data_IF_584434522181
#
_entry.id   IF_584434522181
#
_cell.length_a   1.000
_cell.length_b   1.000
_cell.length_c   1.000
_cell.angle_alpha   90.00
_cell.angle_beta   90.00
_cell.angle_gamma   90.00
#
_symmetry.space_group_name_H-M   'P 1'
#
loop_
_entity.id
_entity.type
_entity.pdbx_description
1 polymer ?
#
# COMPACT_ATOMS: atom_id res chain seq x y z
N UNK A 1 22.12 -61.35 -32.56
CA UNK A 1 21.10 -61.82 -31.39
C UNK A 1 21.60 -60.63 -30.61
N UNK A 2 20.87 -59.98 -30.38
CA UNK A 2 21.29 -58.15 -29.86
C UNK A 2 19.97 -58.37 -28.83
N UNK A 3 20.12 -58.77 -27.75
CA UNK A 3 19.02 -58.36 -26.46
C UNK A 3 18.65 -57.19 -26.58
N UNK A 4 17.40 -56.49 -27.08
CA UNK A 4 17.28 -55.16 -26.37
C UNK A 4 16.52 -55.10 -24.84
N UNK A 5 17.20 -54.56 -23.98
CA UNK A 5 16.87 -54.32 -22.86
C UNK A 5 15.73 -53.11 -22.60
N UNK A 6 14.35 -53.05 -22.11
CA UNK A 6 13.77 -51.96 -22.11
C UNK A 6 13.74 -51.71 -20.17
N UNK A 7 14.00 -51.13 -20.04
CA UNK A 7 13.86 -50.44 -18.64
C UNK A 7 12.84 -49.36 -18.46
N UNK A 8 11.84 -49.61 -18.07
CA UNK A 8 10.43 -49.20 -17.53
C UNK A 8 10.95 -48.20 -16.62
N UNK A 9 11.24 -47.03 -16.95
CA UNK A 9 11.19 -45.35 -15.43
C UNK A 9 9.95 -45.42 -15.35
N UNK A 10 9.98 -46.21 -13.72
CA UNK A 10 8.59 -45.67 -12.76
C UNK A 10 8.96 -43.46 -12.79
N UNK A 11 8.18 -42.74 -13.29
CA UNK A 11 8.17 -41.39 -12.67
C UNK A 11 7.55 -41.37 -12.02
N UNK A 12 8.01 -41.21 -10.45
CA UNK A 12 7.14 -40.49 -9.29
C UNK A 12 7.17 -38.93 -9.61
N UNK A 13 5.68 -38.90 -9.31
CA UNK A 13 5.76 -38.02 -9.51
C UNK A 13 5.27 -37.31 -8.09
N UNK A 14 5.97 -36.59 -7.95
CA UNK A 14 6.01 -35.87 -6.57
C UNK A 14 5.49 -34.34 -6.50
N UNK A 15 3.87 -35.40 -5.73
CA UNK A 15 3.01 -33.92 -5.11
C UNK A 15 3.60 -32.83 -4.50
N UNK A 16 4.13 -32.11 -4.66
CA UNK A 16 4.65 -30.98 -3.66
C UNK A 16 3.46 -30.34 -3.26
N UNK A 17 3.59 -30.02 -2.17
CA UNK A 17 2.28 -28.95 -1.55
C UNK A 17 2.19 -27.98 -1.56
N UNK A 18 1.11 -26.99 -2.10
CA UNK A 18 1.03 -25.46 -2.66
C UNK A 18 0.92 -25.11 -1.24
N UNK A 19 1.74 -24.75 -1.18
CA UNK A 19 2.21 -23.91 -0.14
C UNK A 19 0.97 -22.30 -0.21
N UNK A 20 -0.10 -22.49 0.74
CA UNK A 20 -0.86 -21.29 0.39
C UNK A 20 -0.37 -19.69 1.00
N UNK A 21 0.60 -18.84 -0.11
CA UNK A 21 1.05 -17.62 0.62
C UNK A 21 0.01 -16.94 1.41
N UNK A 22 0.18 -16.55 2.42
CA UNK A 22 -0.33 -15.85 2.76
C UNK A 22 -0.03 -14.46 2.48
N UNK A 23 -1.43 -13.02 2.40
CA UNK A 23 -1.33 -12.46 1.87
C UNK A 23 -0.88 -11.25 2.92
N UNK A 24 0.13 -11.09 2.84
CA UNK A 24 1.15 -9.91 3.69
C UNK A 24 -0.68 -8.55 4.18
N UNK A 25 -0.72 -8.35 4.93
CA UNK A 25 -1.81 -7.15 5.90
C UNK A 25 -0.96 -6.21 6.88
N UNK A 26 -1.26 -5.09 6.81
CA UNK A 26 -1.08 -4.03 7.69
C UNK A 26 -2.27 -3.28 7.85
N UNK A 27 -2.51 -2.53 8.87
CA UNK A 27 -3.30 -1.83 9.44
C UNK A 27 -2.85 0.21 9.68
N UNK A 28 -3.65 0.67 9.58
CA UNK A 28 -2.85 2.35 10.20
C UNK A 28 -3.93 2.68 10.43
N UNK A 29 -4.40 4.04 11.85
CA UNK A 29 -5.12 4.79 12.01
C UNK A 29 -4.94 6.30 11.64
N UNK A 30 -6.00 6.56 10.90
CA UNK A 30 -5.98 8.28 11.03
C UNK A 30 -5.96 9.41 12.22
N UNK A 31 -5.52 10.24 12.57
CA UNK A 31 -5.95 10.35 13.79
C UNK A 31 -5.45 12.43 12.78
N UNK A 32 -6.62 13.11 13.55
CA UNK A 32 -6.79 14.50 13.29
C UNK A 32 -6.20 15.42 13.98
N UNK A 33 -6.49 17.44 13.45
CA UNK A 33 -5.53 17.63 14.24
C UNK A 33 -5.58 17.93 15.53
N UNK A 34 -6.95 17.53 16.30
CA UNK A 34 -7.44 17.98 17.76
C UNK A 34 -6.73 16.68 18.00
N UNK A 35 -6.24 15.55 17.55
CA UNK A 35 -5.47 14.65 18.20
C UNK A 35 -6.54 13.00 18.22
N UNK A 36 -7.80 13.28 17.43
CA UNK A 36 -9.05 12.35 17.58
C UNK A 36 -8.98 11.37 16.93
N UNK A 37 -9.30 9.52 16.80
CA UNK A 37 -9.16 9.20 15.62
C UNK A 37 -10.05 9.19 14.74
N UNK A 38 -10.21 9.14 13.62
CA UNK A 38 -11.38 9.66 12.38
C UNK A 38 -10.93 8.73 11.85
N UNK A 39 -10.38 7.56 11.01
CA UNK A 39 -9.92 6.81 10.18
C UNK A 39 -9.31 5.54 10.21
N UNK A 40 -9.29 4.98 9.28
CA UNK A 40 -8.42 3.23 9.47
C UNK A 40 -8.08 3.29 8.07
N UNK A 41 -6.94 2.59 7.70
CA UNK A 41 -6.73 2.19 6.59
C UNK A 41 -5.59 0.78 6.74
N UNK A 42 -6.58 0.04 5.45
CA UNK A 42 -6.03 -1.58 5.46
C UNK A 42 -5.17 -1.57 4.19
N UNK A 43 -3.73 -2.23 4.45
CA UNK A 43 -2.77 -2.16 3.44
C UNK A 43 -2.50 -3.31 3.01
N UNK A 44 -2.78 -4.24 1.59
CA UNK A 44 -2.53 -5.49 1.43
C UNK A 44 -1.68 -5.54 0.29
N UNK A 45 -0.58 -6.60 0.20
CA UNK A 45 0.19 -6.80 -0.65
C UNK A 45 -0.06 -7.69 -2.26
N UNK A 46 0.14 -6.68 -2.73
CA UNK A 46 -0.56 -7.49 -4.11
C UNK A 46 0.76 -7.54 -5.08
N UNK A 47 0.71 -8.77 -6.33
CA UNK A 47 1.82 -8.67 -6.96
C UNK A 47 2.36 -7.40 -7.72
N UNK A 48 1.32 -6.17 -7.95
CA UNK A 48 1.70 -5.00 -8.48
C UNK A 48 2.49 -3.81 -7.63
N UNK A 49 2.33 -4.01 -6.41
CA UNK A 49 2.13 -2.69 -5.29
C UNK A 49 1.13 -3.21 -4.07
N UNK A 50 1.36 -2.19 -3.31
CA UNK A 50 0.11 -2.35 -2.47
C UNK A 50 -1.02 -1.77 -2.57
N UNK A 51 -2.33 -2.39 -2.17
CA UNK A 51 -3.44 -2.19 -2.24
C UNK A 51 -4.17 -1.15 -0.79
N UNK A 52 -3.95 0.05 -0.57
CA UNK A 52 -4.79 1.14 0.37
C UNK A 52 -6.12 0.79 0.28
N UNK A 53 -7.08 0.10 1.05
CA UNK A 53 -8.38 0.88 1.42
C UNK A 53 -8.02 1.19 2.81
N UNK A 54 -8.81 2.32 2.86
CA UNK A 54 -8.78 3.40 3.86
C UNK A 54 -10.27 3.71 3.59
N UNK A 55 -10.64 4.37 4.87
CA UNK A 55 -12.14 5.45 5.52
C UNK A 55 -11.80 6.30 6.63
N UNK A 56 -11.93 7.43 6.20
CA UNK A 56 -11.26 8.67 6.79
C UNK A 56 -12.49 9.68 6.89
N UNK A 57 -12.85 10.34 8.46
CA UNK A 57 -14.21 11.16 8.49
C UNK A 57 -14.09 12.49 9.28
N UNK A 58 -14.97 12.84 8.83
CA UNK A 58 -14.52 14.60 9.35
C UNK A 58 -14.17 15.31 8.31
N UNK A 59 -13.80 15.25 7.20
CA UNK A 59 -12.91 15.94 6.24
C UNK A 59 -13.73 16.99 5.59
N UNK A 60 -13.59 17.80 5.08
CA UNK A 60 -14.66 19.08 4.46
C UNK A 60 -15.28 18.18 3.28
N UNK A 61 -16.66 18.59 3.45
CA UNK A 61 -17.72 17.83 2.69
C UNK A 61 -17.28 17.96 1.22
N UNK A 62 -17.47 17.34 -0.08
CA UNK A 62 -17.72 18.00 -1.73
C UNK A 62 -15.84 18.54 -2.23
N UNK A 63 -14.55 18.46 -1.17
CA UNK A 63 -13.87 18.86 -1.78
C UNK A 63 -12.86 17.78 -2.09
N UNK A 64 -12.33 18.29 -2.92
CA UNK A 64 -11.11 17.46 -3.09
C UNK A 64 -9.79 17.58 -1.93
N UNK A 65 -9.09 16.41 -1.77
CA UNK A 65 -8.31 16.26 -0.28
C UNK A 65 -6.63 15.56 -1.20
N UNK A 66 -5.87 16.00 -0.57
CA UNK A 66 -4.21 15.35 -1.30
C UNK A 66 -4.71 13.81 -0.44
N UNK A 67 -3.67 12.85 -1.15
CA UNK A 67 -3.47 11.83 -0.10
C UNK A 67 -1.97 11.52 -0.56
N UNK A 68 -0.97 11.15 0.56
CA UNK A 68 0.36 10.86 0.69
C UNK A 68 0.61 9.94 1.48
N UNK A 69 1.79 8.92 0.78
CA UNK A 69 1.98 8.08 2.55
C UNK A 69 3.88 9.12 2.87
N UNK A 70 4.14 9.44 3.90
CA UNK A 70 5.17 9.85 4.17
C UNK A 70 6.56 8.75 4.73
N UNK A 71 7.28 9.54 5.29
CA UNK A 71 8.56 8.87 5.52
C UNK A 71 8.73 8.06 6.61
N UNK A 72 8.25 8.48 7.46
CA UNK A 72 7.95 8.03 8.94
C UNK A 72 6.64 7.49 9.60
N UNK A 73 6.81 6.75 10.44
CA UNK A 73 4.95 6.52 10.32
C UNK A 73 4.95 6.94 12.10
N UNK A 74 5.24 8.41 12.09
CA UNK A 74 5.17 9.01 13.14
C UNK A 74 3.96 10.25 12.84
N UNK A 75 2.72 10.57 13.69
CA UNK A 75 1.21 10.96 13.20
C UNK A 75 0.87 11.94 14.74
N UNK A 76 2.46 12.46 15.43
CA UNK A 76 1.93 13.48 16.50
C UNK A 76 1.24 15.06 15.88
N UNK A 77 -0.04 14.74 16.02
CA UNK A 77 -1.07 16.17 16.07
C UNK A 77 -0.42 17.20 17.18
N UNK A 78 0.08 17.54 18.02
CA UNK A 78 0.80 18.41 18.46
C UNK A 78 1.61 19.45 18.34
N UNK A 79 2.14 18.87 16.38
CA UNK A 79 3.54 19.21 15.75
C UNK A 79 2.63 19.42 15.08
N UNK A 80 1.25 19.31 14.41
CA UNK A 80 0.41 19.00 13.37
C UNK A 80 0.85 18.34 12.53
N UNK A 81 1.18 17.68 12.83
CA UNK A 81 1.69 16.00 12.15
C UNK A 81 2.99 16.09 11.44
N UNK A 82 4.31 16.99 11.50
CA UNK A 82 5.34 17.14 10.94
C UNK A 82 6.35 16.40 11.26
N UNK A 83 6.22 15.37 12.51
CA UNK A 83 6.78 14.49 12.91
C UNK A 83 6.82 13.68 11.55
N UNK A 84 6.47 13.22 10.90
CA UNK A 84 5.51 12.27 10.04
C UNK A 84 6.75 12.58 8.71
N UNK A 85 7.69 13.77 8.17
CA UNK A 85 9.00 13.97 7.37
C UNK A 85 7.70 14.36 6.22
N UNK A 86 9.12 14.03 5.17
CA UNK A 86 8.89 14.33 3.66
C UNK A 86 7.81 13.32 3.04
N UNK A 87 7.58 12.96 2.21
CA UNK A 87 6.84 12.26 1.24
C UNK A 87 8.43 10.97 1.05
N UNK A 88 7.40 9.72 1.24
CA UNK A 88 8.47 8.32 0.80
C UNK A 88 8.45 9.14 -0.68
N UNK A 89 10.17 8.73 -0.83
CA UNK A 89 10.57 9.29 -2.12
C UNK A 89 12.12 8.64 -1.90
N UNK A 90 12.16 7.28 -2.07
CA UNK A 90 13.47 6.46 -2.33
C UNK A 90 14.27 6.80 -3.35
N UNK A 91 13.49 7.02 -4.40
CA UNK A 91 14.13 7.30 -5.57
C UNK A 91 14.28 8.54 -5.49
N UNK A 92 14.31 9.53 -5.13
CA UNK A 92 14.59 10.82 -5.39
C UNK A 92 14.21 11.67 -6.37
N UNK A 93 13.15 11.64 -6.53
CA UNK A 93 11.87 11.80 -7.84
C UNK A 93 11.24 13.59 -7.10
N UNK A 94 11.00 13.89 -8.28
CA UNK A 94 10.41 15.26 -7.71
C UNK A 94 8.69 15.00 -7.31
N UNK A 95 8.29 16.30 -7.18
CA UNK A 95 6.73 15.64 -6.62
C UNK A 95 5.70 15.70 -7.34
N UNK A 96 4.63 15.00 -7.32
CA UNK A 96 3.51 15.22 -8.46
C UNK A 96 3.51 14.71 -9.91
N UNK A 97 2.15 14.20 -9.89
CA UNK A 97 2.26 12.80 -11.62
C UNK A 97 2.43 13.87 -12.66
N UNK A 98 2.46 15.30 -12.84
CA UNK A 98 2.65 15.85 -14.14
C UNK A 98 3.80 16.58 -13.55
N UNK A 99 5.10 16.34 -12.71
CA UNK A 99 6.28 16.71 -12.80
C UNK A 99 7.60 15.65 -13.95
N UNK A 100 7.77 16.37 -14.70
CA UNK A 100 8.61 15.55 -15.77
C UNK A 100 9.95 14.84 -14.93
N UNK A 101 10.02 14.88 -14.01
CA UNK A 101 11.10 13.83 -13.46
C UNK A 101 10.47 13.03 -11.75
N UNK A 102 8.98 13.78 -11.95
CA UNK A 102 8.10 12.75 -10.66
C UNK A 102 7.84 11.42 -10.86
N UNK A 103 6.60 11.28 -10.12
CA UNK A 103 6.56 10.98 -9.08
C UNK A 103 7.29 11.16 -7.51
N UNK A 104 6.90 11.31 -6.59
CA UNK A 104 7.43 10.69 -5.26
C UNK A 104 6.99 9.13 -5.37
N UNK A 105 7.37 8.13 -4.40
CA UNK A 105 6.72 6.63 -4.87
C UNK A 105 5.33 7.03 -3.84
N UNK A 106 5.18 8.27 -3.02
CA UNK A 106 4.19 8.23 -1.75
C UNK A 106 3.26 8.91 -2.38
N UNK A 107 3.33 9.52 -3.52
CA UNK A 107 2.08 10.40 -3.98
C UNK A 107 0.94 9.40 -4.71
N UNK A 108 -0.13 9.77 -4.42
CA UNK A 108 -1.32 8.92 -4.57
C UNK A 108 -2.88 10.16 -5.58
N UNK A 109 -3.37 9.93 -6.08
CA UNK A 109 -4.27 10.41 -6.70
C UNK A 109 -5.23 11.27 -5.71
N UNK A 110 -5.17 12.41 -5.68
CA UNK A 110 -6.35 13.16 -4.63
C UNK A 110 -7.70 12.77 -4.85
N UNK A 111 -8.16 12.85 -3.37
CA UNK A 111 -9.82 11.52 -3.07
C UNK A 111 -10.48 12.45 -3.25
N UNK A 112 -11.74 12.35 -3.20
CA UNK A 112 -13.15 13.26 -3.14
C UNK A 112 -13.66 12.79 -2.02
N UNK A 113 -14.03 13.68 -1.18
CA UNK A 113 -15.09 13.85 -0.10
C UNK A 113 -16.33 13.70 -0.33
N UNK A 114 -17.25 13.15 0.25
CA UNK A 114 -18.22 12.70 0.21
C UNK A 114 -19.17 13.90 0.31
N UNK A 115 -20.50 14.48 0.15
CA UNK A 115 -21.41 15.11 0.65
C UNK A 115 -21.61 15.22 2.59
N UNK A 116 -21.51 13.99 2.90
CA UNK A 116 -20.94 13.32 4.44
C UNK A 116 -20.02 13.61 4.97
N UNK A 117 -18.69 14.37 4.38
CA UNK A 117 -17.50 14.17 5.01
C UNK A 117 -17.09 13.11 5.37
N UNK A 118 -16.80 12.20 4.04
CA UNK A 118 -16.33 10.64 4.32
C UNK A 118 -15.61 10.87 2.97
#
# INVERSE_FOLDING_TARGET
MKRLVATTGLALAVAMPAAAQDIATAKAEFVNMAGEKNGTATLTETAQGVLIALEVTGLPPGEWVAFHVHETGKCDHQTGHDSAGGHFNPTNAEHGFFAGKGPHAGDMPNQRVGADGV
#
